data_IF_702760252800
#
_entry.id   IF_702760252800
#
_cell.length_a   1.000
_cell.length_b   1.000
_cell.length_c   1.000
_cell.angle_alpha   90.00
_cell.angle_beta   90.00
_cell.angle_gamma   90.00
#
_symmetry.space_group_name_H-M   'P 1'
#
loop_
_entity.id
_entity.type
_entity.pdbx_description
1 polymer ?
#
# COMPACT_ATOMS: atom_id res chain seq x y z
N UNK A 1 -49.56 25.03 26.95
CA UNK A 1 -49.28 23.89 27.93
C UNK A 1 -49.32 22.59 26.91
N UNK A 2 -48.57 22.05 27.34
CA UNK A 2 -48.28 20.41 27.44
C UNK A 2 -49.13 19.80 25.96
N UNK A 3 -47.99 18.69 25.35
CA UNK A 3 -48.37 17.30 25.19
C UNK A 3 -48.47 16.26 26.23
N UNK A 4 -49.40 14.89 25.88
CA UNK A 4 -48.20 13.72 25.81
C UNK A 4 -48.62 12.71 24.92
N UNK A 5 -47.24 12.50 24.05
CA UNK A 5 -46.71 11.09 24.16
C UNK A 5 -47.31 10.19 23.76
N UNK A 6 -47.17 8.96 22.95
CA UNK A 6 -45.58 7.88 22.49
C UNK A 6 -45.85 7.57 21.04
N UNK A 7 -44.32 7.36 20.83
CA UNK A 7 -43.64 6.39 20.60
C UNK A 7 -44.02 5.94 18.95
N UNK A 8 -43.05 5.51 18.27
CA UNK A 8 -42.40 4.65 17.73
C UNK A 8 -40.87 4.75 17.07
N UNK A 9 -39.69 4.82 18.18
CA UNK A 9 -38.57 4.76 17.95
C UNK A 9 -38.30 3.63 16.52
N UNK A 10 -37.55 4.70 15.63
CA UNK A 10 -36.74 3.64 14.37
C UNK A 10 -35.17 4.19 14.59
N UNK A 11 -34.43 3.73 15.86
CA UNK A 11 -32.83 3.50 15.51
C UNK A 11 -32.58 2.39 14.38
N UNK A 12 -31.80 3.34 13.33
CA UNK A 12 -30.71 2.10 12.74
C UNK A 12 -29.76 3.17 11.94
N UNK A 13 -28.50 3.03 12.46
CA UNK A 13 -27.47 2.89 11.72
C UNK A 13 -26.65 4.17 11.01
N UNK A 14 -25.79 5.36 12.14
CA UNK A 14 -24.99 6.01 11.10
C UNK A 14 -24.13 5.60 10.74
N UNK A 15 -24.52 5.12 9.06
CA UNK A 15 -23.46 5.11 8.19
C UNK A 15 -22.01 5.91 8.41
N UNK A 16 -20.92 5.81 8.88
CA UNK A 16 -19.73 6.53 9.15
C UNK A 16 -19.79 6.70 7.17
N UNK A 17 -19.73 7.54 6.93
CA UNK A 17 -19.78 7.86 5.29
C UNK A 17 -18.21 7.97 4.88
N UNK A 18 -18.07 6.73 4.13
CA UNK A 18 -17.06 6.65 3.47
C UNK A 18 -16.58 7.59 2.19
N UNK A 19 -15.46 8.30 2.14
CA UNK A 19 -15.12 9.00 1.22
C UNK A 19 -14.77 8.72 0.27
N UNK A 20 -15.24 9.15 -1.13
CA UNK A 20 -14.94 8.44 -2.17
C UNK A 20 -13.94 9.36 -3.13
N UNK A 21 -13.01 9.19 -3.39
CA UNK A 21 -12.15 9.60 -4.14
C UNK A 21 -11.68 9.52 -5.51
N UNK A 22 -12.20 10.71 -6.32
CA UNK A 22 -12.79 10.29 -7.81
C UNK A 22 -11.35 10.11 -8.60
N UNK A 23 -11.26 8.91 -9.42
CA UNK A 23 -9.90 8.32 -9.76
C UNK A 23 -10.25 8.31 -11.28
N UNK A 24 -9.22 8.77 -12.10
CA UNK A 24 -9.27 9.31 -13.37
C UNK A 24 -8.83 7.84 -14.07
N UNK A 25 -9.54 6.79 -14.82
CA UNK A 25 -8.73 5.60 -15.57
C UNK A 25 -8.18 6.46 -17.20
N UNK A 26 -7.55 6.26 -18.02
CA UNK A 26 -7.27 6.45 -19.09
C UNK A 26 -6.99 5.09 -20.36
N UNK A 27 -7.00 5.08 -20.81
CA UNK A 27 -6.48 4.45 -22.35
C UNK A 27 -6.38 4.66 -23.56
N UNK A 28 -4.96 4.91 -23.76
CA UNK A 28 -4.54 5.90 -24.62
C UNK A 28 -4.08 5.10 -26.17
N UNK A 29 -4.62 4.13 -26.05
CA UNK A 29 -4.29 3.00 -27.18
C UNK A 29 -5.35 2.93 -28.23
N UNK A 30 -6.18 3.80 -28.47
CA UNK A 30 -7.11 3.75 -29.55
C UNK A 30 -8.22 2.39 -29.22
N UNK A 31 -9.19 2.77 -30.09
CA UNK A 31 -9.93 1.48 -29.94
C UNK A 31 -11.79 1.86 -30.43
N UNK A 32 -12.51 1.47 -31.22
CA UNK A 32 -13.71 1.72 -31.20
C UNK A 32 -14.48 1.72 -30.08
N UNK A 33 -14.60 0.62 -28.98
CA UNK A 33 -15.14 0.67 -27.84
C UNK A 33 -14.51 0.34 -26.98
N UNK A 34 -14.40 1.14 -25.94
CA UNK A 34 -13.34 0.95 -24.83
C UNK A 34 -13.98 1.09 -23.43
N UNK A 35 -14.12 0.10 -22.45
CA UNK A 35 -15.02 0.28 -21.16
C UNK A 35 -13.77 -0.98 -20.30
N UNK A 36 -14.26 0.15 -18.63
CA UNK A 36 -13.45 -0.57 -17.17
C UNK A 36 -14.08 -1.24 -16.74
N UNK A 37 -13.60 -2.25 -16.11
CA UNK A 37 -13.91 -3.35 -15.11
C UNK A 37 -12.69 -3.39 -14.03
N UNK A 38 -13.35 -3.70 -12.86
CA UNK A 38 -12.42 -4.08 -11.68
C UNK A 38 -13.25 -4.49 -10.31
N UNK A 39 -12.21 -4.04 -9.07
CA UNK A 39 -12.89 -4.66 -7.86
C UNK A 39 -13.95 -3.94 -7.55
N UNK A 40 -14.20 -2.42 -7.93
CA UNK A 40 -14.95 -1.56 -7.43
C UNK A 40 -16.45 -1.81 -8.47
N UNK A 41 -15.93 -2.67 -9.65
CA UNK A 41 -17.55 -2.86 -10.32
C UNK A 41 -17.50 -4.60 -10.02
N UNK A 42 -17.23 -4.79 -9.24
CA UNK A 42 -17.27 -6.64 -8.59
C UNK A 42 -16.62 -7.34 -9.86
N UNK A 43 -16.11 -6.51 -10.98
CA UNK A 43 -15.86 -7.51 -12.26
C UNK A 43 -16.96 -7.69 -12.92
N UNK A 44 -18.26 -7.51 -12.42
CA UNK A 44 -19.39 -7.83 -13.52
C UNK A 44 -19.86 -6.81 -14.84
N UNK A 45 -19.84 -5.22 -13.93
CA UNK A 45 -20.37 -4.20 -14.94
C UNK A 45 -19.15 -3.54 -15.30
N UNK A 46 -19.01 -2.96 -16.84
CA UNK A 46 -18.39 -2.75 -18.00
C UNK A 46 -18.71 -1.01 -17.98
N UNK A 47 -17.90 0.04 -17.16
CA UNK A 47 -17.83 0.94 -17.37
C UNK A 47 -17.76 1.98 -18.56
N UNK A 48 -18.79 2.63 -19.78
CA UNK A 48 -17.75 2.61 -21.05
C UNK A 48 -17.01 3.87 -20.88
N UNK A 49 -15.98 3.69 -21.37
CA UNK A 49 -14.99 5.12 -21.21
C UNK A 49 -15.62 6.08 -22.84
N UNK A 50 -15.29 7.42 -22.36
CA UNK A 50 -15.63 8.34 -23.50
C UNK A 50 -13.79 8.62 -24.07
N UNK A 51 -13.81 9.37 -25.46
CA UNK A 51 -12.37 10.01 -25.95
C UNK A 51 -12.44 11.07 -25.14
N UNK A 52 -11.29 11.22 -24.92
CA UNK A 52 -10.35 12.79 -24.48
C UNK A 52 -10.38 14.17 -25.15
N UNK A 53 -11.08 14.92 -25.08
CA UNK A 53 -11.43 16.76 -26.08
C UNK A 53 -10.34 16.55 -26.56
N UNK A 54 -9.75 16.66 -27.86
CA UNK A 54 -8.15 16.70 -28.77
C UNK A 54 -8.05 15.60 -29.33
N UNK A 55 -8.01 14.27 -28.48
CA UNK A 55 -7.64 13.17 -28.68
C UNK A 55 -8.39 12.40 -28.59
N UNK A 56 -9.27 11.36 -30.05
CA UNK A 56 -10.05 10.55 -30.18
C UNK A 56 -9.73 8.99 -29.68
N UNK A 57 -8.20 9.23 -29.88
CA UNK A 57 -7.67 7.99 -29.98
C UNK A 57 -7.58 7.52 -28.25
N UNK A 58 -7.18 8.91 -27.44
CA UNK A 58 -6.93 8.07 -25.97
C UNK A 58 -8.77 8.39 -25.30
N UNK A 59 -8.98 7.05 -24.61
CA UNK A 59 -10.61 7.27 -24.05
C UNK A 59 -10.24 7.48 -22.52
N UNK A 60 -11.13 7.96 -21.57
CA UNK A 60 -10.64 7.99 -20.01
C UNK A 60 -12.98 8.24 -19.38
N UNK A 61 -12.94 7.42 -18.50
CA UNK A 61 -13.45 7.10 -17.26
C UNK A 61 -13.43 7.82 -16.19
N UNK A 62 -13.86 8.48 -15.39
CA UNK A 62 -13.66 9.06 -13.36
C UNK A 62 -14.80 8.05 -13.02
N UNK A 63 -14.20 7.28 -11.95
CA UNK A 63 -15.11 6.48 -11.03
C UNK A 63 -14.68 6.61 -9.91
N UNK A 64 -15.65 6.71 -8.46
CA UNK A 64 -15.34 7.35 -7.31
C UNK A 64 -14.92 6.03 -6.42
N UNK A 65 -14.41 5.93 -5.61
CA UNK A 65 -13.30 4.88 -5.49
C UNK A 65 -13.07 4.89 -3.80
N UNK A 66 -13.17 3.90 -3.06
CA UNK A 66 -12.83 4.04 -1.45
C UNK A 66 -11.28 4.16 -1.66
N UNK A 67 -10.66 4.73 -0.48
CA UNK A 67 -9.13 4.74 -0.32
C UNK A 67 -9.31 3.04 0.00
N UNK A 68 -7.73 2.55 -0.80
CA UNK A 68 -7.49 1.09 -0.65
C UNK A 68 -7.03 0.42 -1.98
N UNK A 69 -6.34 -0.61 -1.66
CA UNK A 69 -6.32 -1.36 -3.36
C UNK A 69 -7.54 -1.56 -4.29
N UNK A 70 -7.22 -1.54 -5.65
CA UNK A 70 -8.29 -1.64 -6.67
C UNK A 70 -7.52 -2.29 -7.72
N UNK A 71 -8.51 -3.55 -8.38
CA UNK A 71 -7.18 -3.63 -9.65
C UNK A 71 -8.33 -3.37 -10.67
N UNK A 72 -7.92 -3.32 -11.98
CA UNK A 72 -9.09 -3.43 -12.83
C UNK A 72 -8.32 -3.26 -14.50
N UNK A 73 -9.47 -3.98 -15.23
CA UNK A 73 -8.60 -4.44 -16.66
C UNK A 73 -9.38 -3.45 -17.69
N UNK A 74 -9.40 -3.57 -18.91
CA UNK A 74 -9.66 -2.81 -20.30
C UNK A 74 -10.48 -3.96 -20.63
N UNK A 75 -11.46 -3.38 -21.45
CA UNK A 75 -12.48 -4.35 -22.49
C UNK A 75 -12.15 -3.99 -23.88
N UNK A 76 -11.51 -3.94 -24.84
CA UNK A 76 -11.02 -2.74 -25.47
C UNK A 76 -12.06 -3.81 -26.85
N UNK A 77 -12.75 -3.36 -28.01
CA UNK A 77 -13.22 -3.82 -29.00
C UNK A 77 -13.54 -5.29 -29.02
N UNK A 78 -14.07 -6.05 -27.64
CA UNK A 78 -14.26 -7.52 -27.44
C UNK A 78 -13.07 -8.19 -26.36
N UNK A 79 -11.99 -7.38 -26.47
CA UNK A 79 -10.55 -8.15 -26.14
C UNK A 79 -10.48 -7.56 -24.52
N UNK A 80 -10.01 -8.95 -23.63
CA UNK A 80 -9.45 -8.08 -22.43
C UNK A 80 -7.91 -7.29 -22.42
N UNK A 81 -7.70 -5.95 -22.03
CA UNK A 81 -6.21 -5.79 -22.36
C UNK A 81 -6.06 -5.08 -21.02
N UNK A 82 -4.88 -4.74 -20.29
CA UNK A 82 -4.00 -4.17 -19.04
C UNK A 82 -3.40 -3.23 -19.86
N UNK A 83 -2.58 -1.83 -19.43
CA UNK A 83 -2.25 -1.20 -19.62
C UNK A 83 -0.55 -1.21 -19.20
N UNK A 84 0.37 -1.96 -19.89
CA UNK A 84 1.83 -2.16 -19.50
C UNK A 84 2.63 -0.73 -19.50
N UNK A 85 2.07 0.08 -19.16
CA UNK A 85 2.69 1.39 -18.30
C UNK A 85 2.45 1.52 -17.10
N UNK A 86 0.86 0.76 -16.72
CA UNK A 86 0.69 0.96 -15.46
C UNK A 86 1.07 0.12 -14.53
N UNK A 87 1.17 0.15 -13.00
CA UNK A 87 0.89 -0.80 -11.81
C UNK A 87 0.15 -2.22 -12.40
N UNK A 88 0.91 -3.46 -12.30
CA UNK A 88 0.09 -4.71 -13.16
C UNK A 88 0.33 -5.69 -11.67
N UNK A 89 -0.38 -6.71 -11.41
CA UNK A 89 -0.24 -7.91 -10.83
C UNK A 89 -0.73 -9.23 -11.95
N UNK A 90 0.57 -10.08 -11.70
CA UNK A 90 -0.12 -11.51 -12.72
C UNK A 90 -0.52 -12.32 -11.63
N UNK A 91 -1.96 -13.28 -11.93
CA UNK A 91 -2.61 -13.91 -10.93
C UNK A 91 -2.93 -14.90 -12.10
N UNK A 92 -3.79 -15.89 -11.50
CA UNK A 92 -4.61 -16.81 -11.73
C UNK A 92 -5.26 -16.31 -13.06
N UNK A 93 -5.93 -15.04 -13.39
CA UNK A 93 -6.96 -15.05 -14.23
C UNK A 93 -5.85 -13.93 -15.40
N UNK A 94 -4.97 -14.09 -15.35
CA UNK A 94 -4.02 -13.42 -15.99
C UNK A 94 -3.21 -12.13 -15.70
N UNK A 95 -3.04 -11.10 -16.29
CA UNK A 95 -2.43 -9.80 -16.13
C UNK A 95 -3.86 -8.83 -15.97
N UNK A 96 -3.51 -8.14 -14.47
CA UNK A 96 -4.47 -7.07 -14.29
C UNK A 96 -4.11 -5.62 -13.82
N UNK A 97 -4.52 -4.64 -14.32
CA UNK A 97 -3.82 -3.66 -13.90
C UNK A 97 -3.81 -2.57 -11.88
N UNK A 98 -3.34 -2.47 -11.46
CA UNK A 98 -3.23 -2.24 -10.21
C UNK A 98 -3.81 -0.55 -9.57
N UNK A 99 -4.17 -0.10 -8.53
CA UNK A 99 -4.22 1.21 -8.25
C UNK A 99 -4.37 1.17 -6.71
N UNK A 100 -3.09 1.90 -6.25
CA UNK A 100 -3.49 2.45 -4.50
C UNK A 100 -3.87 3.53 -4.47
N UNK A 101 -4.91 3.73 -3.36
CA UNK A 101 -5.98 5.31 -3.36
C UNK A 101 -5.28 5.48 -1.71
N UNK A 102 -4.46 6.65 -1.33
CA UNK A 102 -4.28 7.00 -0.49
C UNK A 102 -5.02 7.63 0.30
N UNK A 103 -5.64 7.77 0.95
CA UNK A 103 -6.54 8.69 1.92
C UNK A 103 -6.22 10.33 1.72
N UNK A 104 -4.61 10.14 2.00
CA UNK A 104 -3.43 11.11 2.54
C UNK A 104 -2.72 11.64 1.37
N UNK A 105 -2.48 12.89 0.92
CA UNK A 105 -2.62 13.41 -0.74
C UNK A 105 -0.50 13.26 -0.72
N UNK A 106 0.15 12.87 0.37
CA UNK A 106 1.19 12.35 0.44
C UNK A 106 2.07 11.02 0.03
N UNK A 107 1.19 9.86 -0.08
CA UNK A 107 1.80 8.73 -0.48
C UNK A 107 2.08 8.81 -2.09
N UNK A 108 2.85 8.55 -2.61
CA UNK A 108 3.44 7.88 -4.04
C UNK A 108 3.80 6.57 -3.48
N UNK A 109 3.00 5.61 -3.86
CA UNK A 109 3.25 3.84 -4.16
C UNK A 109 4.71 3.98 -4.58
N UNK A 110 5.40 3.84 -3.68
CA UNK A 110 6.26 2.74 -4.27
C UNK A 110 5.81 1.54 -4.76
N UNK A 111 5.89 0.57 -5.83
CA UNK A 111 5.76 -0.08 -6.06
C UNK A 111 7.07 -0.92 -5.92
N UNK A 112 7.95 -1.65 -4.77
CA UNK A 112 8.76 -2.28 -4.87
C UNK A 112 8.72 -3.90 -5.18
N UNK A 113 8.96 -4.33 -6.49
CA UNK A 113 8.79 -5.98 -6.89
C UNK A 113 9.39 -6.55 -5.83
N UNK A 114 8.39 -7.74 -5.28
CA UNK A 114 8.73 -8.23 -4.28
C UNK A 114 9.87 -9.83 -5.11
N UNK A 115 11.23 -9.64 -4.59
CA UNK A 115 12.09 -10.97 -4.28
C UNK A 115 12.59 -11.41 -3.36
N UNK A 116 11.92 -12.54 -2.90
CA UNK A 116 12.42 -13.55 -2.53
C UNK A 116 13.26 -13.99 -0.82
N UNK A 117 12.74 -14.27 -0.24
CA UNK A 117 13.10 -15.29 1.26
C UNK A 117 14.90 -15.45 0.91
N UNK A 118 15.68 -14.77 1.81
CA UNK A 118 17.02 -15.62 1.28
C UNK A 118 18.03 -14.72 2.66
N UNK A 119 18.19 -15.16 3.41
CA UNK A 119 19.57 -14.45 4.24
C UNK A 119 21.05 -14.82 3.43
N UNK A 120 21.41 -13.50 3.50
CA UNK A 120 23.03 -13.29 3.96
C UNK A 120 23.49 -12.05 3.52
N UNK A 121 24.21 -10.80 4.51
CA UNK A 121 24.75 -9.98 3.88
C UNK A 121 26.31 -10.56 3.48
N UNK A 122 26.48 -10.64 2.26
CA UNK A 122 28.02 -10.76 1.56
C UNK A 122 28.05 -9.57 0.53
N UNK A 123 28.80 -8.33 0.56
CA UNK A 123 29.13 -7.40 0.02
C UNK A 123 29.94 -7.88 -1.12
N UNK A 124 29.50 -8.07 -2.32
CA UNK A 124 29.97 -8.40 -3.60
C UNK A 124 29.36 -7.14 -4.63
N UNK A 125 30.34 -6.19 -4.97
CA UNK A 125 29.85 -5.46 -6.07
C UNK A 125 30.26 -6.15 -7.63
N UNK A 126 29.73 -6.99 -7.86
CA UNK A 126 30.23 -7.42 -9.43
C UNK A 126 28.57 -7.62 -10.16
N UNK A 127 27.10 -7.76 -9.45
CA UNK A 127 26.38 -8.56 -9.54
C UNK A 127 25.53 -7.46 -10.98
N UNK A 128 25.87 -5.96 -10.62
CA UNK A 128 24.82 -4.98 -11.71
C UNK A 128 25.22 -4.39 -13.44
N UNK A 129 26.36 -5.32 -13.62
CA UNK A 129 27.02 -5.45 -14.59
C UNK A 129 26.28 -6.12 -15.92
N UNK A 130 25.26 -7.02 -15.83
CA UNK A 130 24.29 -8.15 -16.77
C UNK A 130 23.79 -7.44 -17.35
N UNK A 131 23.19 -6.81 -17.35
CA UNK A 131 22.50 -6.44 -18.90
C UNK A 131 22.42 -5.27 -19.63
N UNK A 132 23.84 -4.96 -19.94
CA UNK A 132 24.41 -4.23 -21.03
C UNK A 132 25.33 -5.00 -21.93
N UNK A 133 24.71 -6.16 -22.46
CA UNK A 133 25.72 -6.75 -23.13
C UNK A 133 24.95 -6.66 -24.37
N UNK A 134 25.23 -5.48 -25.63
CA UNK A 134 24.83 -5.38 -26.58
C UNK A 134 24.69 -6.66 -27.79
N UNK A 135 24.43 -7.17 -27.31
CA UNK A 135 24.81 -8.06 -29.03
C UNK A 135 23.75 -6.94 -30.16
N UNK A 136 25.40 -6.41 -30.77
CA UNK A 136 25.37 -6.18 -32.02
C UNK A 136 24.84 -6.19 -33.16
N UNK A 137 24.05 -4.95 -33.94
CA UNK A 137 23.70 -5.36 -35.00
C UNK A 137 22.42 -5.41 -35.25
N UNK A 138 21.18 -4.36 -35.58
CA UNK A 138 20.17 -4.49 -36.82
C UNK A 138 18.18 -4.49 -36.05
N UNK A 139 18.32 -3.35 -35.30
CA UNK A 139 17.13 -2.73 -35.83
C UNK A 139 16.59 -1.40 -35.08
N UNK A 140 16.36 -0.50 -36.19
CA UNK A 140 15.94 1.00 -35.58
C UNK A 140 14.60 1.37 -34.45
N UNK A 141 14.96 2.47 -34.04
CA UNK A 141 14.63 3.14 -33.44
C UNK A 141 13.19 3.20 -32.55
N UNK A 142 13.27 2.89 -30.80
CA UNK A 142 12.19 2.97 -30.20
C UNK A 142 12.85 3.75 -29.29
N UNK A 143 12.11 4.99 -29.03
CA UNK A 143 13.22 6.23 -27.77
C UNK A 143 12.25 5.97 -26.97
N UNK A 144 13.11 4.92 -25.91
CA UNK A 144 12.76 4.67 -24.22
C UNK A 144 13.47 5.92 -24.25
N UNK A 145 12.85 7.01 -23.48
CA UNK A 145 13.26 7.92 -22.45
C UNK A 145 14.90 7.44 -21.50
N UNK A 146 15.95 7.13 -22.27
CA UNK A 146 16.98 6.81 -21.35
C UNK A 146 16.83 7.97 -20.40
N UNK A 147 16.73 7.57 -18.79
CA UNK A 147 16.72 8.57 -17.65
C UNK A 147 18.20 9.14 -17.69
N UNK A 148 18.54 10.09 -18.22
CA UNK A 148 19.88 10.71 -18.14
C UNK A 148 20.59 10.93 -17.27
N UNK A 149 22.24 10.47 -16.53
CA UNK A 149 22.32 10.67 -15.58
C UNK A 149 22.05 11.92 -14.94
N UNK A 150 22.09 12.89 -15.69
CA UNK A 150 21.82 14.56 -15.26
C UNK A 150 20.01 14.47 -14.81
N UNK A 151 18.97 13.84 -15.01
CA UNK A 151 18.06 13.49 -14.20
C UNK A 151 18.21 13.13 -13.36
N UNK A 152 18.75 11.82 -12.91
CA UNK A 152 19.38 10.84 -11.86
C UNK A 152 19.54 11.71 -10.83
N UNK A 153 20.56 12.74 -11.53
CA UNK A 153 21.56 13.76 -10.36
C UNK A 153 20.50 14.75 -9.73
N UNK A 154 19.73 15.24 -10.79
CA UNK A 154 18.42 16.45 -10.40
C UNK A 154 17.39 15.83 -9.44
N UNK A 155 17.10 14.94 -9.63
CA UNK A 155 16.16 14.10 -8.51
C UNK A 155 16.69 13.49 -7.48
N UNK A 156 18.05 13.16 -7.56
CA UNK A 156 18.80 13.10 -6.18
C UNK A 156 18.80 14.33 -5.39
N UNK A 157 19.06 15.43 -5.70
CA UNK A 157 18.97 16.61 -5.47
C UNK A 157 18.59 17.36 -4.96
N UNK A 158 17.33 17.16 -5.64
CA UNK A 158 15.45 17.55 -5.26
C UNK A 158 15.14 16.86 -4.23
N UNK A 159 15.37 15.29 -3.35
CA UNK A 159 14.99 14.74 -2.97
C UNK A 159 16.08 14.98 -1.39
N UNK A 160 17.02 14.96 -2.02
CA UNK A 160 18.27 15.24 -0.67
C UNK A 160 17.88 16.29 -0.33
N UNK A 161 17.46 17.77 -0.69
CA UNK A 161 16.76 19.08 -0.44
C UNK A 161 15.37 19.01 0.16
N UNK A 162 14.86 17.64 -0.17
CA UNK A 162 13.77 17.50 0.58
C UNK A 162 13.43 16.84 1.98
N UNK A 163 14.22 15.90 1.94
CA UNK A 163 14.60 15.53 2.68
C UNK A 163 15.03 16.52 4.25
N UNK A 164 16.25 17.27 3.30
CA UNK A 164 16.68 17.97 4.60
C UNK A 164 16.10 19.15 5.39
N UNK A 165 14.90 19.45 4.53
CA UNK A 165 14.11 20.39 4.55
C UNK A 165 12.97 19.79 5.45
N UNK A 166 12.07 18.66 5.51
CA UNK A 166 11.28 17.95 6.47
C UNK A 166 12.41 17.33 7.71
N UNK A 167 11.48 17.11 9.04
CA UNK A 167 11.88 16.32 10.11
C UNK A 167 10.55 14.95 9.85
N UNK A 168 11.09 14.00 10.40
CA UNK A 168 10.21 12.54 10.39
C UNK A 168 9.46 12.55 10.76
N UNK A 169 9.10 13.19 11.65
CA UNK A 169 7.17 14.01 12.45
C UNK A 169 6.47 14.15 11.13
N UNK A 170 7.07 15.04 10.07
CA UNK A 170 5.72 16.13 9.24
C UNK A 170 5.89 14.67 8.05
N UNK A 171 6.50 13.40 7.85
CA UNK A 171 6.07 12.56 7.22
C UNK A 171 5.34 11.51 7.61
N UNK A 172 4.74 11.47 9.10
CA UNK A 172 3.97 10.54 9.67
C UNK A 172 2.87 10.93 9.52
N UNK A 173 1.71 10.32 9.10
CA UNK A 173 -0.19 10.72 9.15
C UNK A 173 -0.39 11.24 10.39
N UNK A 174 -1.16 12.71 10.28
CA UNK A 174 -1.67 13.25 11.49
C UNK A 174 -2.07 12.32 12.69
N UNK A 175 -2.83 11.07 11.93
CA UNK A 175 -3.18 10.02 13.22
C UNK A 175 -2.93 8.76 12.84
N UNK A 176 -1.65 8.33 12.64
CA UNK A 176 -0.81 7.08 12.88
C UNK A 176 -0.12 6.47 14.20
N UNK A 177 -1.20 5.97 14.97
CA UNK A 177 -1.11 5.57 16.28
C UNK A 177 0.60 4.29 16.22
N UNK A 178 1.54 4.74 16.47
CA UNK A 178 2.79 3.81 16.28
C UNK A 178 3.38 3.72 17.71
N UNK A 179 2.58 2.29 18.49
CA UNK A 179 3.46 2.07 20.02
C UNK A 179 4.36 0.62 19.57
N UNK A 180 5.38 1.02 19.79
CA UNK A 180 6.37 0.27 20.36
C UNK A 180 7.22 0.08 21.81
N UNK A 181 7.72 -1.34 22.18
CA UNK A 181 7.51 -1.00 23.16
C UNK A 181 9.15 -1.29 23.64
N UNK A 182 9.77 -1.06 24.55
CA UNK A 182 10.88 -1.24 25.20
C UNK A 182 10.80 -2.51 25.57
N UNK A 183 12.09 -2.77 25.23
CA UNK A 183 12.60 -4.44 25.55
C UNK A 183 12.43 -4.35 27.33
N UNK A 184 12.62 -3.06 28.03
CA UNK A 184 12.81 -3.20 29.48
C UNK A 184 11.53 -3.04 29.71
N UNK A 185 10.80 -3.17 29.30
CA UNK A 185 9.13 -2.76 29.91
C UNK A 185 8.46 -4.39 30.32
N UNK A 186 8.28 -4.22 32.04
CA UNK A 186 7.15 -5.13 32.59
C UNK A 186 6.44 -5.88 31.67
N UNK A 187 6.38 -6.81 31.71
CA UNK A 187 5.46 -7.93 30.89
C UNK A 187 4.06 -7.79 31.03
N UNK A 188 3.69 -7.63 32.63
CA UNK A 188 2.46 -7.07 32.92
C UNK A 188 1.92 -5.90 32.38
N UNK A 189 3.10 -4.63 32.03
CA UNK A 189 2.85 -3.42 31.76
C UNK A 189 2.40 -3.01 30.63
N UNK A 190 3.27 -3.92 29.41
CA UNK A 190 3.10 -4.55 27.77
C UNK A 190 2.05 -5.03 27.59
N UNK A 191 1.09 -6.13 28.46
CA UNK A 191 0.10 -6.58 28.06
C UNK A 191 -1.19 -5.25 28.07
N UNK A 192 -0.92 -4.48 29.46
CA UNK A 192 -1.96 -3.59 29.98
C UNK A 192 -2.17 -2.90 28.30
N UNK A 193 -0.69 -2.47 28.30
CA UNK A 193 -0.82 -1.17 27.23
C UNK A 193 -1.24 -1.78 25.30
N UNK A 194 -0.95 -3.09 25.59
CA UNK A 194 -1.41 -3.77 24.12
C UNK A 194 -3.24 -3.92 23.94
N UNK A 195 -3.36 -3.83 25.48
CA UNK A 195 -5.39 -4.18 25.68
C UNK A 195 -6.08 -2.86 25.40
N UNK A 196 -5.58 -2.16 26.25
CA UNK A 196 -5.99 -0.60 26.37
C UNK A 196 -5.97 0.05 24.85
N UNK A 197 -4.71 -0.06 24.01
CA UNK A 197 -4.32 0.32 23.06
C UNK A 197 -5.20 -0.56 21.89
N UNK A 198 -5.99 -1.65 21.96
CA UNK A 198 -6.58 -2.79 21.05
C UNK A 198 -5.46 -3.01 19.74
N UNK A 199 -4.06 -3.46 20.22
CA UNK A 199 -2.96 -3.83 19.24
C UNK A 199 -2.82 -4.83 19.51
N UNK A 200 -2.92 -5.81 18.76
CA UNK A 200 -2.42 -7.59 18.54
C UNK A 200 -1.10 -7.43 19.22
N UNK A 201 -0.42 -6.87 18.50
CA UNK A 201 1.24 -7.06 17.95
C UNK A 201 1.94 -5.33 17.88
N UNK A 202 3.06 -5.56 18.71
CA UNK A 202 3.66 -4.01 18.89
C UNK A 202 5.23 -4.89 18.79
N UNK A 203 5.87 -4.08 18.25
CA UNK A 203 7.62 -4.32 17.57
C UNK A 203 8.21 -3.92 19.29
N UNK A 204 9.07 -4.53 19.27
CA UNK A 204 10.06 -4.30 20.55
C UNK A 204 11.50 -3.64 20.11
N UNK A 205 11.67 -2.21 20.81
CA UNK A 205 12.82 -1.43 20.90
C UNK A 205 14.00 -1.70 21.95
N UNK A 206 14.94 -1.67 21.32
CA UNK A 206 16.14 -1.81 22.45
C UNK A 206 16.58 -0.24 22.40
N UNK A 207 16.36 0.56 23.59
CA UNK A 207 16.76 2.14 23.15
C UNK A 207 18.68 1.90 23.66
N UNK A 208 19.37 0.96 23.90
CA UNK A 208 20.93 0.34 24.11
C UNK A 208 21.25 0.06 22.99
N UNK A 209 21.04 -0.32 21.85
CA UNK A 209 21.36 -0.71 20.77
C UNK A 209 20.77 0.18 19.45
N UNK A 210 19.62 1.10 19.88
CA UNK A 210 18.94 1.42 19.35
C UNK A 210 18.30 1.15 17.90
N UNK A 211 17.90 0.06 17.91
CA UNK A 211 17.48 -0.77 17.05
C UNK A 211 15.75 -1.89 17.28
N UNK A 212 15.13 -2.12 16.54
CA UNK A 212 14.03 -3.05 16.65
C UNK A 212 14.53 -4.65 16.90
N UNK A 213 14.35 -5.40 18.29
CA UNK A 213 14.84 -6.56 18.24
C UNK A 213 14.02 -7.62 17.70
N UNK A 214 12.47 -7.23 18.16
CA UNK A 214 11.56 -8.39 17.87
C UNK A 214 10.24 -8.09 17.48
N UNK A 215 9.18 -8.55 17.39
CA UNK A 215 7.86 -8.18 17.75
C UNK A 215 6.95 -9.06 19.37
N UNK A 216 6.35 -8.19 19.82
CA UNK A 216 5.30 -8.75 20.56
C UNK A 216 4.18 -9.79 20.33
N UNK A 217 3.06 -10.28 20.25
CA UNK A 217 2.35 -10.61 20.12
C UNK A 217 1.16 -11.42 20.99
N UNK A 218 0.18 -11.58 20.93
CA UNK A 218 -1.04 -12.01 21.65
C UNK A 218 -0.16 -13.74 22.05
N UNK A 219 0.16 -14.66 21.25
CA UNK A 219 0.93 -15.98 21.00
C UNK A 219 2.02 -15.68 22.00
N UNK A 220 2.71 -14.75 22.08
CA UNK A 220 4.05 -14.80 23.00
C UNK A 220 3.50 -14.31 24.40
N UNK A 221 3.01 -13.84 25.05
CA UNK A 221 2.25 -13.33 26.21
C UNK A 221 1.42 -14.93 26.86
N UNK A 222 0.63 -15.92 26.04
CA UNK A 222 0.74 -17.12 26.13
C UNK A 222 1.75 -18.07 26.55
N UNK A 223 2.13 -17.74 25.58
CA UNK A 223 3.80 -18.77 26.01
C UNK A 223 4.56 -18.35 26.89
N UNK A 224 4.74 -17.42 27.69
CA UNK A 224 5.29 -16.33 28.74
C UNK A 224 4.66 -16.97 29.77
N UNK A 225 3.33 -17.35 29.70
CA UNK A 225 1.97 -17.57 30.76
C UNK A 225 2.51 -18.81 31.37
N UNK A 226 2.56 -19.83 30.11
CA UNK A 226 2.79 -21.14 30.09
C UNK A 226 4.06 -21.20 30.63
N UNK A 227 4.85 -20.90 30.09
CA UNK A 227 6.54 -20.80 30.52
C UNK A 227 6.68 -20.47 31.94
N UNK A 228 6.56 -19.80 31.90
CA UNK A 228 6.83 -18.75 33.45
C UNK A 228 5.63 -19.03 34.52
N UNK A 229 4.53 -19.46 34.24
CA UNK A 229 3.47 -19.49 35.17
C UNK A 229 3.44 -21.11 36.27
N UNK A 230 4.48 -21.99 35.57
CA UNK A 230 4.86 -22.86 36.80
C UNK A 230 6.06 -22.68 37.43
N UNK A 231 6.50 -21.65 37.64
CA UNK A 231 7.98 -20.97 38.48
C UNK A 231 7.30 -20.03 39.12
N UNK A 232 5.59 -19.43 39.54
CA UNK A 232 5.12 -18.66 40.42
C UNK A 232 4.52 -19.63 41.31
N UNK A 233 4.56 -20.86 41.24
CA UNK A 233 3.81 -21.55 42.37
C UNK A 233 4.82 -22.04 43.28
N UNK A 234 5.28 -21.56 44.13
CA UNK A 234 5.78 -21.55 45.41
C UNK A 234 5.05 -22.88 46.22
N UNK A 235 6.20 -23.95 46.42
CA UNK A 235 5.22 -25.35 46.77
C UNK A 235 5.11 -24.94 48.49
N UNK A 236 3.90 -24.27 48.87
CA UNK A 236 3.07 -24.62 50.03
C UNK A 236 3.58 -26.40 50.24
N UNK A 237 4.46 -26.74 50.85
CA UNK A 237 4.16 -27.45 52.31
C UNK A 237 5.62 -27.91 52.76
#
# INVERSE_FOLDING_TARGET
>A
MFSPSMDSARDASGVAGTVLIPMRFVWPYGGRSVYLSGSFTRWSELLQMSPVEGCPTVFQVIHSLIPGHHQYKFFVDGEWRHDDHQPCVSGEYGIVNTVLLATDPNIVPVLTPEIVSGSNMDVDNEAFRCMVRLTDSTLNNVLLPRISDVDIQTSRQRISAFLSMSTAYELLPESGKVVTLDVDLPVKQAFHILHEQGIPVAPLWDICKGQFVGVLSALDFILIIREVGPLLHIPTI
#
